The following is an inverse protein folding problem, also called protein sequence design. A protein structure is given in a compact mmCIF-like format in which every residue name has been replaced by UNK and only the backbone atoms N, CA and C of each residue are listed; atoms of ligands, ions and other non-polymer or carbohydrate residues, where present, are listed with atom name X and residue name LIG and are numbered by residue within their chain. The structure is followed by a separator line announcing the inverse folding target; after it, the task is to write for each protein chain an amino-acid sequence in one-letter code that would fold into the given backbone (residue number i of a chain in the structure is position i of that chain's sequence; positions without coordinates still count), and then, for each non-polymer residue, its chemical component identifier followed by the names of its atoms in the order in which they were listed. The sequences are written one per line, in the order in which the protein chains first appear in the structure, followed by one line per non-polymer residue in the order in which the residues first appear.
data_IF_298119101281
#
_entry.id   IF_298119101281
#
_cell.length_a   1.000
_cell.length_b   1.000
_cell.length_c   1.000
_cell.angle_alpha   90.00
_cell.angle_beta   90.00
_cell.angle_gamma   90.00
#
_symmetry.space_group_name_H-M   'P 1'
#
loop_
_entity.id
_entity.type
_entity.pdbx_description
1 polymer ?
#
# COMPACT_ATOMS: atom_id res chain seq x y z
N UNK A 1 -11.05 -15.62 -14.77
CA UNK A 1 -11.01 -13.79 -14.16
C UNK A 1 -9.47 -13.38 -13.54
N UNK A 2 -9.38 -12.99 -13.64
CA UNK A 2 -7.85 -12.23 -12.64
C UNK A 2 -8.48 -11.04 -11.59
N UNK A 3 -8.07 -11.70 -10.71
CA UNK A 3 -9.00 -10.99 -9.17
C UNK A 3 -7.50 -9.55 -9.20
N UNK A 4 -6.46 -9.79 -9.63
CA UNK A 4 -5.63 -8.44 -9.65
C UNK A 4 -6.05 -7.75 -10.77
N UNK A 5 -6.89 -8.04 -11.69
CA UNK A 5 -7.57 -6.99 -13.05
C UNK A 5 -8.36 -6.30 -12.49
N UNK A 6 -9.08 -6.92 -11.52
CA UNK A 6 -10.09 -6.02 -10.83
C UNK A 6 -10.23 -5.05 -9.69
N UNK A 7 -8.99 -5.50 -9.19
CA UNK A 7 -8.57 -4.79 -8.14
C UNK A 7 -7.90 -3.18 -8.36
N UNK A 8 -6.93 -3.65 -9.37
CA UNK A 8 -6.63 -2.37 -10.67
C UNK A 8 -7.57 -1.37 -11.14
N UNK A 9 -8.69 -2.38 -11.38
CA UNK A 9 -9.86 -1.41 -12.52
C UNK A 9 -10.63 -0.27 -10.94
N UNK A 10 -11.20 -1.07 -9.67
CA UNK A 10 -11.21 -0.38 -8.74
C UNK A 10 -10.42 0.79 -7.95
N UNK A 11 -8.75 0.54 -8.52
CA UNK A 11 -7.90 1.34 -7.77
C UNK A 11 -8.04 2.24 -9.06
N UNK A 12 -7.59 2.13 -10.08
CA UNK A 12 -7.79 3.47 -10.99
C UNK A 12 -9.07 4.63 -11.31
N UNK A 13 -9.99 3.75 -10.77
CA UNK A 13 -11.65 4.14 -10.45
C UNK A 13 -11.43 5.22 -9.22
N UNK A 14 -11.38 4.49 -8.55
CA UNK A 14 -10.83 5.54 -7.30
C UNK A 14 -9.63 6.34 -7.38
N UNK A 15 -8.84 6.58 -7.65
CA UNK A 15 -7.55 6.79 -7.75
C UNK A 15 -8.44 8.25 -8.72
N UNK A 16 -8.88 8.23 -9.68
CA UNK A 16 -9.41 9.23 -10.57
C UNK A 16 -10.29 9.91 -9.67
N UNK A 17 -10.95 9.44 -8.77
CA UNK A 17 -11.84 10.46 -8.17
C UNK A 17 -11.00 11.63 -7.50
N UNK A 18 -10.30 10.77 -6.21
CA UNK A 18 -9.23 11.42 -5.49
C UNK A 18 -8.26 11.77 -6.30
N UNK A 19 -7.93 11.78 -7.40
CA UNK A 19 -7.34 13.19 -7.98
C UNK A 19 -7.99 14.44 -7.95
N UNK A 20 -9.50 13.91 -9.17
CA UNK A 20 -10.18 15.32 -9.37
C UNK A 20 -10.59 16.13 -8.13
N UNK A 21 -10.04 15.64 -6.96
CA UNK A 21 -10.82 15.88 -6.06
C UNK A 21 -9.30 16.94 -4.96
N UNK A 22 -8.01 16.36 -5.77
CA UNK A 22 -7.22 17.36 -5.58
C UNK A 22 -6.46 16.50 -4.21
N UNK A 23 -6.35 15.24 -3.98
CA UNK A 23 -6.13 14.27 -2.58
C UNK A 23 -4.96 13.07 -2.93
N UNK A 24 -3.89 14.00 -2.48
CA UNK A 24 -2.63 13.04 -2.92
C UNK A 24 -2.88 11.44 -1.72
N UNK A 25 -2.83 10.48 -3.07
CA UNK A 25 -2.73 9.21 -2.41
C UNK A 25 -2.21 8.33 -3.09
N UNK A 26 -1.96 7.03 -2.49
CA UNK A 26 -0.66 6.01 -2.95
C UNK A 26 -1.87 4.51 -2.43
N UNK A 27 -1.80 3.66 -3.47
CA UNK A 27 -2.10 2.07 -3.13
C UNK A 27 -1.01 1.42 -2.63
N UNK A 28 -1.44 0.16 -1.53
CA UNK A 28 -0.82 -0.87 -1.04
C UNK A 28 -1.10 -2.42 -0.92
N UNK A 29 -0.70 -3.07 -0.35
CA UNK A 29 -1.33 -4.58 -0.32
C UNK A 29 -1.03 -5.34 -0.97
N UNK A 30 -1.66 -6.81 -1.23
CA UNK A 30 -1.06 -7.79 -2.11
C UNK A 30 -1.11 -7.32 -3.47
N UNK A 31 -1.96 -6.50 -3.67
CA UNK A 31 -2.11 -6.08 -5.14
C UNK A 31 -0.58 -5.53 -5.94
N UNK A 32 0.00 -5.04 -4.96
CA UNK A 32 1.65 -4.71 -5.20
C UNK A 32 2.32 -5.83 -5.70
N UNK A 33 2.58 -6.36 -4.88
CA UNK A 33 3.20 -8.01 -5.06
C UNK A 33 2.79 -8.48 -6.06
N UNK A 34 1.23 -8.70 -6.17
CA UNK A 34 0.57 -9.01 -7.38
C UNK A 34 0.46 -8.70 -8.78
N UNK A 35 0.59 -7.04 -8.80
CA UNK A 35 0.42 -6.61 -9.92
C UNK A 35 2.04 -6.75 -10.79
N UNK A 36 3.29 -6.83 -9.77
CA UNK A 36 4.69 -6.48 -10.28
C UNK A 36 5.29 -7.87 -10.81
N UNK A 37 4.67 -9.32 -9.81
CA UNK A 37 4.76 -10.48 -10.19
C UNK A 37 4.37 -10.60 -11.16
N UNK A 38 3.45 -10.37 -11.88
CA UNK A 38 2.31 -10.63 -12.68
C UNK A 38 1.28 -11.70 -12.63
N UNK A 39 0.52 -11.92 -10.87
CA UNK A 39 0.39 -13.12 -10.38
C UNK A 39 -1.42 -12.98 -10.70
N UNK A 40 -1.81 -13.50 -10.92
CA UNK A 40 -3.48 -13.85 -10.88
C UNK A 40 -4.11 -13.16 -10.13
N UNK A 41 -4.03 -13.45 -8.79
CA UNK A 41 -4.59 -13.70 -7.61
C UNK A 41 -4.27 -12.59 -7.00
N UNK A 42 -4.78 -12.06 -6.28
CA UNK A 42 -4.66 -11.17 -4.94
C UNK A 42 -5.94 -10.32 -4.45
N UNK A 43 -5.99 -10.47 -3.10
CA UNK A 43 -7.11 -10.12 -1.88
C UNK A 43 -7.21 -8.87 -1.56
N UNK A 44 -6.12 -8.20 -1.40
CA UNK A 44 -5.96 -7.16 -0.42
C UNK A 44 -5.90 -5.90 -0.96
N UNK A 45 -6.31 -4.38 -1.44
CA UNK A 45 -6.17 -3.23 -1.40
C UNK A 45 -6.42 -2.78 -0.06
N UNK A 46 -5.55 -1.69 -0.39
CA UNK A 46 -5.32 0.09 0.57
C UNK A 46 -4.36 1.22 -0.14
N UNK A 47 -5.64 2.09 0.24
CA UNK A 47 -5.73 2.99 -0.43
C UNK A 47 -4.65 4.55 0.70
N UNK A 48 -3.77 4.67 1.09
CA UNK A 48 -3.23 5.65 1.95
C UNK A 48 -3.34 7.57 1.41
N UNK A 49 -4.46 7.88 2.18
CA UNK A 49 -4.78 9.45 1.65
C UNK A 49 -4.02 10.22 2.78
N UNK A 50 -3.23 11.38 1.84
CA UNK A 50 -2.30 12.56 2.91
C UNK A 50 -3.98 13.77 3.34
N UNK A 51 -2.84 13.76 4.68
CA UNK A 51 -4.24 15.07 5.16
C UNK A 51 -3.92 16.53 4.46
N UNK A 52 -4.86 17.33 4.69
CA UNK A 52 -4.68 18.39 4.18
C UNK A 52 -3.92 19.85 4.78
N UNK A 53 -3.01 20.54 4.31
CA UNK A 53 -2.04 21.29 5.29
C UNK A 53 -2.96 22.22 6.40
N UNK A 54 -3.91 22.16 5.98
CA UNK A 54 -4.89 22.95 6.66
C UNK A 54 -6.47 22.60 6.86
N UNK A 55 -6.67 21.24 7.04
CA UNK A 55 -7.57 20.51 6.31
C UNK A 55 -8.38 19.65 7.34
N UNK A 56 -9.56 18.82 7.36
CA UNK A 56 -10.34 18.12 8.56
C UNK A 56 -9.79 16.77 8.29
N UNK A 57 -9.64 15.46 8.75
CA UNK A 57 -9.11 14.26 8.54
C UNK A 57 -9.91 13.55 7.08
N UNK A 58 -8.42 12.76 7.22
CA UNK A 58 -8.47 12.63 5.55
C UNK A 58 -9.25 12.01 4.98
N UNK A 59 -10.43 11.32 5.64
CA UNK A 59 -11.57 10.63 5.91
C UNK A 59 -12.80 11.59 5.04
N UNK A 60 -12.69 12.60 5.68
CA UNK A 60 -13.89 13.28 4.91
C UNK A 60 -13.73 14.34 3.43
N UNK A 61 -12.31 14.23 3.13
CA UNK A 61 -12.09 14.50 1.72
C UNK A 61 -12.44 13.27 0.73
N UNK A 62 -12.23 12.30 0.89
CA UNK A 62 -12.28 11.28 0.72
C UNK A 62 -14.28 10.65 0.44
N UNK A 63 -14.67 11.22 1.73
CA UNK A 63 -16.10 11.28 1.25
C UNK A 63 -16.79 12.11 0.42
N UNK A 64 -16.46 13.17 0.62
CA UNK A 64 -16.58 14.39 -0.22
C UNK A 64 -16.31 14.14 -2.12
N UNK A 65 -14.98 13.24 -1.88
CA UNK A 65 -14.73 13.22 -3.54
C UNK A 65 -15.09 11.84 -4.14
N UNK A 66 -15.95 11.26 -3.06
CA UNK A 66 -16.76 9.97 -3.83
C UNK A 66 -18.02 9.94 -3.82
N UNK A 67 -18.40 11.25 -3.26
CA UNK A 67 -20.04 11.29 -3.05
C UNK A 67 -20.82 11.63 -4.24
N UNK A 68 -21.75 11.45 -4.52
CA UNK A 68 -22.68 11.02 -5.82
C UNK A 68 -22.14 10.33 -6.88
N UNK A 69 -20.96 9.61 -6.77
CA UNK A 69 -20.54 8.65 -7.36
C UNK A 69 -22.04 7.13 -7.48
N UNK A 70 -22.33 6.65 -8.63
CA UNK A 70 -22.84 5.85 -8.01
C UNK A 70 -22.28 4.15 -8.41
N UNK A 71 -20.61 3.95 -8.63
CA UNK A 71 -20.09 2.74 -8.87
C UNK A 71 -19.61 2.81 -7.46
N UNK A 72 -19.50 3.62 -6.09
CA UNK A 72 -18.51 3.85 -4.87
C UNK A 72 -19.58 4.27 -3.69
N UNK A 73 -19.37 3.09 -2.54
CA UNK A 73 -20.04 3.43 -1.19
C UNK A 73 -19.13 3.30 -0.07
N UNK A 74 -18.94 4.28 1.00
CA UNK A 74 -18.22 4.39 1.84
C UNK A 74 -19.03 3.68 2.90
N UNK A 75 -18.40 2.78 4.13
CA UNK A 75 -18.80 2.53 5.12
C UNK A 75 -17.53 3.31 6.35
N UNK A 76 -18.31 3.64 7.19
CA UNK A 76 -17.00 4.74 8.06
C UNK A 76 -17.20 3.83 9.47
N UNK A 77 -15.85 3.08 9.92
CA UNK A 77 -15.89 2.13 10.98
C UNK A 77 -15.40 2.84 12.26
N UNK A 78 -16.46 4.05 13.06
CA UNK A 78 -15.90 4.67 14.15
C UNK A 78 -14.91 3.70 15.34
N UNK A 79 -15.17 2.91 15.54
CA UNK A 79 -14.53 1.67 16.05
C UNK A 79 -13.03 1.36 16.04
N UNK A 80 -12.94 1.42 14.61
CA UNK A 80 -11.41 1.21 14.53
C UNK A 80 -10.69 2.49 13.54
N UNK A 81 -11.23 3.50 14.03
CA UNK A 81 -10.78 4.50 12.86
C UNK A 81 -10.58 3.98 11.58
N UNK A 82 -11.47 3.74 10.65
CA UNK A 82 -10.95 2.90 9.29
C UNK A 82 -12.06 3.28 8.42
N UNK A 83 -12.02 3.96 7.34
CA UNK A 83 -13.04 4.22 6.36
C UNK A 83 -13.09 2.83 5.08
N UNK A 84 -14.21 2.68 4.87
CA UNK A 84 -13.94 1.82 3.40
C UNK A 84 -14.72 2.21 2.40
N UNK A 85 -14.12 1.90 1.42
CA UNK A 85 -14.72 2.20 -0.11
C UNK A 85 -15.45 0.87 -0.61
N UNK A 86 -16.10 0.90 -1.15
CA UNK A 86 -16.96 -0.41 -1.99
C UNK A 86 -17.23 -0.11 -2.74
N UNK A 87 -16.18 -0.38 -4.33
CA UNK A 87 -16.31 -0.34 -5.46
C UNK A 87 -17.48 -1.62 -5.85
N UNK A 88 -18.25 -1.17 -6.41
CA UNK A 88 -20.17 -2.02 -6.84
C UNK A 88 -19.83 -2.28 -8.62
N UNK A 89 -18.69 -2.43 -9.48
CA UNK A 89 -18.81 -2.42 -10.92
C UNK A 89 -18.73 -3.79 -11.12
N UNK A 90 -18.02 -4.33 -10.47
CA UNK A 90 -17.19 -5.64 -9.70
C UNK A 90 -18.15 -6.62 -9.46
N UNK A 91 -18.14 -7.76 -9.59
CA UNK A 91 -18.97 -8.81 -8.57
C UNK A 91 -17.93 -9.69 -8.16
N UNK A 92 -17.64 -10.36 -7.28
CA UNK A 92 -17.87 -9.76 -5.94
C UNK A 92 -17.48 -8.11 -5.49
N UNK A 93 -18.36 -7.60 -5.17
CA UNK A 93 -17.84 -5.67 -4.79
C UNK A 93 -16.55 -5.99 -4.06
N UNK A 94 -15.36 -4.91 -4.22
CA UNK A 94 -13.87 -4.92 -3.96
C UNK A 94 -14.08 -3.76 -3.08
N UNK A 95 -13.59 -4.06 -1.91
CA UNK A 95 -13.61 -3.36 -0.81
C UNK A 95 -11.86 -2.26 -0.59
N UNK A 96 -12.05 -0.96 -0.82
CA UNK A 96 -10.52 -0.62 -0.61
C UNK A 96 -10.78 -0.21 0.92
N UNK A 97 -9.58 -0.70 1.54
CA UNK A 97 -9.76 0.07 2.86
C UNK A 97 -8.56 1.31 2.68
N UNK A 98 -9.49 2.58 3.20
CA UNK A 98 -8.74 3.84 3.34
C UNK A 98 -7.74 4.60 4.31
N UNK A 99 -6.94 4.59 4.44
CA UNK A 99 -5.50 4.90 5.51
C UNK A 99 -5.16 6.04 5.97
N UNK A 100 -4.99 6.62 6.85
CA UNK A 100 -4.29 7.54 6.56
C UNK A 100 -2.90 7.70 6.70
N UNK A 101 -2.21 8.80 6.02
CA UNK A 101 -0.76 8.85 5.82
C UNK A 101 -0.34 9.57 7.25
N UNK A 102 1.04 8.53 7.41
CA UNK A 102 1.69 9.03 9.06
C UNK A 102 1.62 8.29 9.56
N UNK A 103 0.20 7.98 9.75
CA UNK A 103 -0.13 6.76 10.69
C UNK A 103 0.08 5.31 10.16
N UNK A 104 0.28 5.48 8.73
CA UNK A 104 0.04 4.34 8.32
C UNK A 104 1.12 4.72 6.25
N UNK A 105 2.34 4.03 6.64
CA UNK A 105 2.55 4.72 5.72
C UNK A 105 3.89 5.79 5.65
N UNK A 106 4.03 6.66 4.49
CA UNK A 106 4.62 7.87 5.40
C UNK A 106 4.11 9.04 5.16
N UNK A 107 4.18 9.94 5.61
CA UNK A 107 3.46 11.21 5.73
C UNK A 107 3.02 12.43 4.87
N UNK A 108 4.30 11.92 3.77
CA UNK A 108 3.93 13.13 2.37
C UNK A 108 3.90 12.17 1.67
N UNK A 109 3.17 11.85 0.41
CA UNK A 109 2.99 11.50 -0.78
C UNK A 109 3.74 12.29 -1.80
N UNK A 110 4.41 12.26 -2.32
CA UNK A 110 5.24 12.37 -3.34
C UNK A 110 5.72 11.57 -4.25
N UNK A 111 6.84 11.87 -4.66
CA UNK A 111 7.95 11.47 -5.88
C UNK A 111 9.09 10.74 -5.55
N UNK A 112 8.65 10.70 -3.97
CA UNK A 112 10.11 9.87 -3.37
C UNK A 112 9.52 8.96 -2.64
N UNK A 113 8.31 8.71 -1.85
CA UNK A 113 7.19 7.73 -1.30
C UNK A 113 6.23 7.12 -2.26
N UNK A 114 5.93 7.77 -3.75
CA UNK A 114 4.80 6.72 -4.47
C UNK A 114 6.06 6.49 -5.95
N UNK A 115 5.19 6.00 -6.45
CA UNK A 115 5.74 5.05 -7.73
C UNK A 115 4.20 5.32 -8.59
N UNK A 116 4.53 5.43 -10.31
CA UNK A 116 3.30 4.60 -10.82
C UNK A 116 3.42 3.36 -11.20
N UNK A 117 2.52 2.82 -11.39
CA UNK A 117 2.21 1.59 -11.73
C UNK A 117 0.58 1.39 -12.73
N UNK A 118 0.63 1.29 -13.87
CA UNK A 118 -0.69 1.55 -15.00
C UNK A 118 -0.87 3.06 -14.55
N UNK A 119 -0.41 3.60 -14.34
CA UNK A 119 -1.26 5.20 -14.34
C UNK A 119 -1.88 5.46 -12.22
N UNK A 120 -1.69 4.19 -11.69
CA UNK A 120 -1.92 4.30 -10.90
C UNK A 120 -1.08 4.65 -9.65
N UNK A 121 -1.25 5.52 -8.38
CA UNK A 121 -0.17 5.62 -7.35
C UNK A 121 -0.22 4.68 -6.84
N UNK A 122 1.33 3.74 -6.55
CA UNK A 122 1.12 3.02 -5.71
C UNK A 122 2.60 3.76 -4.89
N UNK A 123 2.70 2.90 -3.30
CA UNK A 123 3.70 3.43 -2.68
C UNK A 123 5.18 2.25 -3.48
N UNK A 124 6.65 3.47 -3.47
CA UNK A 124 7.39 2.67 -3.88
C UNK A 124 7.90 1.51 -2.83
N UNK A 125 8.60 0.67 -3.19
CA UNK A 125 8.93 -0.78 -3.03
C UNK A 125 9.50 -0.31 -1.81
N UNK A 126 10.38 0.69 -1.21
CA UNK A 126 10.48 1.05 0.12
C UNK A 126 9.81 0.97 1.16
N UNK A 127 8.93 2.19 0.79
CA UNK A 127 7.75 2.28 1.80
C UNK A 127 6.77 0.69 1.17
N UNK A 128 6.32 0.53 0.84
CA UNK A 128 5.42 -0.98 0.83
C UNK A 128 6.57 -2.06 1.91
N UNK A 129 7.69 -2.12 1.54
CA UNK A 129 8.41 -3.00 2.50
C UNK A 129 8.06 -2.49 3.75
N UNK A 130 8.35 -1.31 4.25
CA UNK A 130 8.28 -0.71 5.50
C UNK A 130 7.09 -0.81 5.95
N UNK A 131 6.00 -0.54 5.61
CA UNK A 131 4.70 -0.84 5.53
C UNK A 131 3.72 -2.08 6.20
N UNK A 132 4.37 -3.25 5.26
CA UNK A 132 4.24 -4.69 5.40
C UNK A 132 4.79 -5.00 6.35
N UNK A 133 6.16 -4.83 6.95
CA UNK A 133 6.70 -5.04 7.19
C UNK A 133 6.69 -4.50 9.36
N UNK A 134 5.66 -3.42 9.41
CA UNK A 134 5.17 -2.99 10.40
C UNK A 134 4.39 -3.75 10.81
N UNK A 135 3.23 -3.96 10.09
CA UNK A 135 2.22 -5.16 10.33
C UNK A 135 2.88 -6.53 10.58
N UNK A 136 3.43 -6.75 9.93
CA UNK A 136 4.37 -8.29 10.17
C UNK A 136 4.80 -8.52 11.82
N UNK A 137 5.52 -7.22 12.07
CA UNK A 137 6.31 -7.43 13.40
C UNK A 137 5.35 -7.47 14.43
N UNK A 138 3.84 -7.14 14.36
CA UNK A 138 2.66 -7.17 14.99
C UNK A 138 2.37 -8.45 14.70
N UNK A 139 1.36 -8.83 13.83
CA UNK A 139 0.56 -9.53 13.77
C UNK A 139 1.38 -11.38 13.25
N UNK A 140 2.88 -11.11 12.70
CA UNK A 140 3.64 -12.54 12.20
C UNK A 140 2.88 -13.06 10.57
N UNK A 141 2.29 -11.86 10.15
CA UNK A 141 1.33 -13.03 8.80
C UNK A 141 2.27 -13.73 8.05
N UNK A 142 2.50 -14.71 7.26
CA UNK A 142 2.67 -15.51 6.40
C UNK A 142 2.87 -14.78 5.30
N UNK A 143 1.76 -14.13 5.16
CA UNK A 143 1.33 -13.23 3.70
C UNK A 143 1.94 -11.71 3.44
N UNK A 144 2.54 -10.95 4.71
CA UNK A 144 3.11 -10.40 4.91
C UNK A 144 4.58 -10.54 4.94
N UNK A 145 5.04 -11.77 5.30
CA UNK A 145 6.39 -12.29 5.23
C UNK A 145 6.46 -12.52 3.69
N UNK A 146 5.73 -13.39 2.78
CA UNK A 146 6.10 -13.49 1.39
C UNK A 146 5.88 -12.32 0.40
N UNK A 147 4.91 -11.29 0.85
CA UNK A 147 5.21 -9.82 -0.25
C UNK A 147 6.48 -9.43 0.31
N UNK A 148 6.96 -9.20 1.62
CA UNK A 148 8.96 -8.40 2.01
C UNK A 148 9.42 -9.27 1.21
N UNK A 149 9.45 -10.78 1.58
CA UNK A 149 10.41 -11.44 0.70
C UNK A 149 10.71 -10.95 -0.50
N UNK A 150 9.63 -11.23 -1.28
CA UNK A 150 9.70 -11.17 -2.76
C UNK A 150 9.59 -9.82 -3.24
N UNK A 151 9.33 -8.83 -2.76
CA UNK A 151 9.85 -7.70 -2.81
C UNK A 151 11.19 -7.42 -2.23
N UNK A 152 11.68 -7.85 -1.38
CA UNK A 152 12.84 -7.43 -1.44
C UNK A 152 13.87 -8.32 -2.18
N UNK A 153 13.99 -9.74 -2.24
CA UNK A 153 14.15 -10.40 -3.28
C UNK A 153 15.12 -9.73 -4.69
N UNK A 154 13.69 -9.32 -5.11
CA UNK A 154 13.81 -8.78 -6.33
C UNK A 154 14.25 -7.05 -6.65
N UNK A 155 13.87 -6.70 -5.46
CA UNK A 155 14.25 -5.02 -6.26
C UNK A 155 14.70 -4.49 -4.69
N UNK A 156 15.57 -5.57 -3.78
CA UNK A 156 16.49 -4.72 -3.09
C UNK A 156 17.61 -3.58 -3.57
N UNK A 157 17.97 -3.51 -4.84
CA UNK A 157 18.65 -2.27 -5.46
C UNK A 157 17.93 -0.77 -5.08
N UNK A 158 16.71 -1.48 -5.28
CA UNK A 158 15.46 0.29 -5.26
C UNK A 158 15.12 0.22 -4.08
N UNK A 159 15.95 -0.69 -3.06
CA UNK A 159 15.14 0.13 -1.83
C UNK A 159 16.23 0.87 -1.31
N UNK A 160 15.68 1.82 -0.41
CA UNK A 160 16.32 2.90 0.83
C UNK A 160 16.64 2.75 2.43
N UNK A 161 17.51 1.77 2.61
CA UNK A 161 17.78 1.32 3.85
C UNK A 161 17.94 2.11 5.05
N UNK A 162 18.28 3.75 4.64
CA UNK A 162 17.64 4.77 5.51
C UNK A 162 16.27 4.52 6.07
N UNK A 163 15.30 4.68 5.30
CA UNK A 163 13.98 4.00 5.89
C UNK A 163 13.23 3.06 6.35
N UNK A 164 13.80 1.77 6.51
CA UNK A 164 13.76 0.85 6.91
C UNK A 164 13.90 0.81 8.91
N UNK A 165 13.50 0.37 9.09
CA UNK A 165 14.35 -0.15 10.99
C UNK A 165 14.93 -1.29 10.90
N UNK A 166 15.88 -0.88 11.25
CA UNK A 166 17.38 -1.90 11.18
C UNK A 166 16.83 -3.02 12.13
N UNK A 167 16.26 -3.07 13.53
CA UNK A 167 15.83 -3.95 14.42
C UNK A 167 14.70 -4.80 14.15
N UNK A 168 13.97 -4.30 13.03
CA UNK A 168 12.46 -5.13 13.07
C UNK A 168 12.99 -6.16 11.40
N UNK A 169 14.05 -5.32 10.55
CA UNK A 169 14.82 -6.10 9.99
C UNK A 169 15.22 -7.71 9.66
N UNK A 170 16.21 -7.20 11.05
CA UNK A 170 16.82 -7.92 11.11
C UNK A 170 16.44 -9.37 12.22
N UNK A 171 15.20 -9.19 12.59
CA UNK A 171 13.97 -10.11 13.33
C UNK A 171 13.44 -10.60 11.96
N UNK A 172 13.39 -10.10 10.99
CA UNK A 172 12.05 -10.23 9.94
C UNK A 172 13.22 -11.37 9.27
N UNK A 173 14.37 -11.32 8.66
CA UNK A 173 15.74 -11.83 8.29
C UNK A 173 15.74 -13.04 9.05
N UNK A 174 15.98 -13.17 10.65
CA UNK A 174 15.96 -14.58 11.64
C UNK A 174 15.02 -15.54 11.01
N UNK A 175 13.39 -14.90 11.30
CA UNK A 175 12.53 -15.54 10.86
C UNK A 175 12.47 -16.18 9.74
N UNK A 176 12.65 -15.24 8.43
CA UNK A 176 12.36 -15.67 6.80
C UNK A 176 13.77 -15.55 6.43
N UNK A 177 15.18 -16.87 6.52
CA UNK A 177 16.30 -16.79 5.85
C UNK A 177 16.40 -16.74 4.73
N UNK A 178 15.12 -16.97 3.50
CA UNK A 178 15.01 -16.77 2.48
C UNK A 178 15.45 -14.84 1.72
N UNK A 179 15.29 -14.23 2.97
CA UNK A 179 15.34 -12.87 2.93
C UNK A 179 16.44 -12.30 3.06
N UNK A 180 17.59 -13.14 3.67
CA UNK A 180 18.65 -12.98 3.86
C UNK A 180 19.94 -11.99 3.04
N UNK A 181 19.83 -13.05 1.91
CA UNK A 181 21.01 -12.61 0.97
C UNK A 181 20.38 -11.04 0.67
N UNK A 182 19.29 -11.23 0.18
CA UNK A 182 18.77 -9.88 -0.27
C UNK A 182 19.15 -8.48 0.33
N UNK A 183 18.72 -8.91 1.51
CA UNK A 183 19.01 -7.57 3.02
C UNK A 183 20.91 -7.49 2.79
N UNK A 184 21.43 -8.51 3.03
CA UNK A 184 23.17 -8.37 3.13
C UNK A 184 23.66 -7.54 1.80
N UNK A 185 22.74 -8.03 0.66
CA UNK A 185 23.23 -7.12 -0.63
C UNK A 185 23.15 -5.49 -0.49
N UNK A 186 21.64 -5.38 0.03
CA UNK A 186 21.22 -4.16 0.29
C UNK A 186 22.36 -3.29 1.42
N UNK A 187 22.57 -3.76 3.06
CA UNK A 187 23.47 -3.29 3.54
C UNK A 187 24.95 -2.87 3.00
N UNK A 188 25.50 -4.19 2.38
CA UNK A 188 26.52 -4.05 1.60
C UNK A 188 26.43 -2.41 0.35
N UNK A 189 25.49 -2.09 0.13
CA UNK A 189 25.26 -1.13 -0.82
C UNK A 189 25.69 0.12 -0.42
N UNK A 190 24.77 -0.34 1.00
CA UNK A 190 25.25 1.53 1.94
C UNK A 190 26.41 1.50 2.86
N UNK A 191 27.50 0.42 2.98
CA UNK A 191 28.82 0.73 3.91
C UNK A 191 28.38 -0.46 5.21
N UNK A 192 27.11 -0.74 5.03
CA UNK A 192 27.08 -1.53 6.60
C UNK A 192 26.61 -3.17 6.63
#
# INVERSE_FOLDING_TARGET
MHETNRLVEAANALSSLLRNGGIPHAFYGSIFSAIIANAPFSDEIFCIVEGGLNQAHPFRRVRDAVSGNEHFTITHSPWTNRLHVTYRRCIPAIEIEILPAGETGPRHLDATTVMKIQQVPFLTVTEFIRAKLKTWVIGGSDRDAQDITFSLIRYWNRVDINRITEQDMNVFVSRNPNAAPAWTSLRRKYGM
#
